data_IF_067427709871
#
_entry.id   IF_067427709871
#
_cell.length_a   1.000
_cell.length_b   1.000
_cell.length_c   1.000
_cell.angle_alpha   90.00
_cell.angle_beta   90.00
_cell.angle_gamma   90.00
#
_symmetry.space_group_name_H-M   'P 1'
#
loop_
_entity.id
_entity.type
_entity.pdbx_description
1 polymer ?
#
# COMPACT_ATOMS: atom_id res chain seq x y z
N UNK A 1 5.00 6.69 57.97
CA UNK A 1 6.02 7.31 57.64
C UNK A 1 5.19 7.98 56.47
N UNK A 2 4.70 9.15 55.94
CA UNK A 2 4.37 9.55 54.96
C UNK A 2 6.21 10.21 53.58
N UNK A 3 6.24 10.21 53.17
CA UNK A 3 7.14 10.79 52.21
C UNK A 3 6.40 11.54 50.64
N UNK A 4 5.43 12.68 50.67
CA UNK A 4 5.41 13.41 49.53
C UNK A 4 7.13 13.99 49.15
N UNK A 5 7.33 13.68 47.56
CA UNK A 5 8.20 14.59 46.80
C UNK A 5 7.28 15.23 46.22
N UNK A 6 8.14 16.24 45.82
CA UNK A 6 7.25 17.46 44.76
C UNK A 6 7.90 17.39 43.41
N UNK A 7 6.64 17.75 42.63
CA UNK A 7 6.74 18.98 41.33
C UNK A 7 8.14 19.65 40.87
N UNK A 8 8.81 18.92 39.87
CA UNK A 8 9.07 20.10 38.71
C UNK A 8 8.66 20.17 37.48
N UNK A 9 7.82 20.83 37.39
CA UNK A 9 7.16 21.16 35.48
C UNK A 9 8.29 22.37 35.00
N UNK A 10 8.75 21.76 34.01
CA UNK A 10 9.58 23.03 33.41
C UNK A 10 8.93 23.55 32.14
N UNK A 11 8.25 24.69 32.36
CA UNK A 11 7.78 25.28 30.94
C UNK A 11 8.77 26.29 30.38
N UNK A 12 8.94 26.09 29.27
CA UNK A 12 10.02 27.37 28.57
C UNK A 12 8.60 27.76 27.26
N UNK A 13 8.45 28.95 27.88
CA UNK A 13 8.33 29.82 26.88
C UNK A 13 8.65 30.53 25.10
N UNK A 14 7.80 30.53 24.79
CA UNK A 14 8.08 31.78 23.75
C UNK A 14 9.32 32.59 23.42
N UNK A 15 9.66 32.31 21.99
CA UNK A 15 10.08 33.92 21.38
C UNK A 15 8.97 33.65 19.66
N UNK A 16 8.48 34.94 19.78
CA UNK A 16 7.35 35.76 18.81
C UNK A 16 8.62 36.50 18.19
N UNK A 17 9.14 36.71 16.92
CA UNK A 17 9.55 37.77 16.63
C UNK A 17 8.98 37.90 15.24
N UNK A 18 7.72 39.03 15.22
CA UNK A 18 7.03 39.53 14.38
C UNK A 18 8.11 40.77 13.76
N UNK A 19 8.59 41.20 12.35
CA UNK A 19 9.28 43.05 12.16
C UNK A 19 8.62 42.81 10.82
N UNK A 20 7.70 43.87 10.66
CA UNK A 20 6.92 43.94 9.60
C UNK A 20 8.43 45.48 9.19
N UNK A 21 8.28 45.30 7.73
CA UNK A 21 9.07 46.87 6.99
C UNK A 21 8.82 46.54 5.81
N UNK A 22 8.08 47.37 5.14
CA UNK A 22 7.02 47.62 3.66
C UNK A 22 8.51 48.62 2.86
N UNK A 23 8.46 47.93 1.93
CA UNK A 23 9.18 49.39 0.47
C UNK A 23 8.68 48.36 -0.58
N UNK A 24 7.71 48.98 -0.99
CA UNK A 24 6.94 49.77 -2.46
C UNK A 24 8.43 48.68 -3.64
N UNK A 25 7.37 48.12 -3.88
CA UNK A 25 7.85 47.66 -5.85
C UNK A 25 6.63 47.40 -6.64
N UNK A 26 5.95 48.86 -7.49
CA UNK A 26 5.23 48.52 -8.31
C UNK A 26 4.05 47.36 -8.60
N UNK A 27 3.37 47.37 -9.21
CA UNK A 27 2.76 46.41 -9.53
C UNK A 27 2.81 45.88 -11.18
N UNK A 28 2.56 45.15 -11.59
CA UNK A 28 3.04 44.91 -13.22
C UNK A 28 1.67 43.94 -13.06
N UNK A 29 0.75 44.64 -14.61
CA UNK A 29 -0.50 43.76 -14.54
C UNK A 29 0.06 42.99 -16.00
N UNK A 30 -1.10 41.69 -15.75
CA UNK A 30 -1.08 40.80 -16.65
C UNK A 30 0.26 39.66 -16.53
N UNK A 31 -0.26 38.09 -15.37
CA UNK A 31 -0.19 36.95 -15.97
C UNK A 31 -2.07 36.42 -15.41
N UNK A 32 -2.38 36.55 -16.86
CA UNK A 32 -3.43 35.33 -16.46
C UNK A 32 -3.48 34.16 -15.97
N UNK A 33 -4.65 33.76 -15.15
CA UNK A 33 -4.22 32.42 -14.17
C UNK A 33 -4.83 31.51 -15.49
N UNK A 34 -4.14 30.23 -15.49
CA UNK A 34 -4.70 29.40 -16.31
C UNK A 34 -5.83 28.84 -16.23
N UNK A 35 -6.65 28.63 -16.94
CA UNK A 35 -8.20 28.27 -16.35
C UNK A 35 -7.97 27.29 -16.43
N UNK A 36 -8.70 26.04 -15.43
CA UNK A 36 -8.42 24.99 -14.99
C UNK A 36 -9.78 24.36 -16.12
N UNK A 37 -8.20 23.89 -16.62
CA UNK A 37 -9.01 22.99 -17.73
C UNK A 37 -9.59 22.01 -16.97
N UNK A 38 -11.05 21.19 -16.45
CA UNK A 38 -11.30 20.40 -16.32
C UNK A 38 -11.50 19.42 -17.40
N UNK A 39 -10.14 18.87 -17.62
CA UNK A 39 -10.11 17.38 -18.33
C UNK A 39 -10.91 16.60 -17.18
N UNK A 40 -12.14 16.14 -17.20
CA UNK A 40 -12.77 15.07 -16.79
C UNK A 40 -11.55 14.10 -17.62
N UNK A 41 -10.73 13.44 -17.08
CA UNK A 41 -9.89 12.46 -16.93
C UNK A 41 -10.53 11.09 -16.67
N UNK A 42 -11.25 10.72 -18.08
CA UNK A 42 -11.57 9.74 -18.56
C UNK A 42 -10.34 8.96 -18.42
N UNK A 43 -9.74 8.47 -17.27
CA UNK A 43 -8.53 7.54 -16.99
C UNK A 43 -9.40 5.89 -16.62
N UNK A 44 -10.87 6.15 -16.48
CA UNK A 44 -11.88 5.48 -16.69
C UNK A 44 -11.65 4.10 -18.06
N UNK A 45 -11.07 4.48 -19.06
CA UNK A 45 -10.84 3.69 -20.06
C UNK A 45 -9.45 2.51 -20.23
N UNK A 46 -8.83 3.21 -19.66
CA UNK A 46 -6.98 2.33 -19.86
C UNK A 46 -7.06 1.33 -18.88
N UNK A 47 -7.91 1.43 -18.18
CA UNK A 47 -7.99 0.63 -16.87
C UNK A 47 -9.00 -0.65 -16.87
N UNK A 48 -9.85 -0.37 -17.97
CA UNK A 48 -11.06 -1.30 -17.90
C UNK A 48 -10.63 -2.83 -18.46
N UNK A 49 -9.76 -3.21 -18.69
CA UNK A 49 -9.01 -4.29 -18.58
C UNK A 49 -8.23 -5.06 -17.38
N UNK A 50 -7.67 -4.02 -16.98
CA UNK A 50 -6.78 -4.36 -15.99
C UNK A 50 -7.21 -4.90 -14.78
N UNK A 51 -6.74 -5.83 -13.59
CA UNK A 51 -7.51 -5.87 -12.57
C UNK A 51 -6.88 -5.42 -11.19
N UNK A 52 -7.95 -4.08 -10.35
CA UNK A 52 -7.12 -3.74 -9.91
C UNK A 52 -6.53 -5.01 -8.50
N UNK A 53 -5.64 -4.52 -8.02
CA UNK A 53 -4.67 -5.64 -7.15
C UNK A 53 -3.92 -5.08 -6.33
N UNK A 54 -3.92 -5.61 -5.13
CA UNK A 54 -3.18 -4.24 -3.71
C UNK A 54 -2.54 -5.81 -3.04
N UNK A 55 -0.83 -5.30 -2.32
CA UNK A 55 -0.49 -6.32 -1.47
C UNK A 55 -0.20 -6.23 -0.25
N UNK A 56 -0.72 -5.94 0.51
CA UNK A 56 -0.74 -6.02 2.31
C UNK A 56 -0.02 -6.95 2.58
N UNK A 57 1.68 -6.47 2.86
CA UNK A 57 2.49 -7.19 3.33
C UNK A 57 2.70 -7.43 4.99
N UNK A 58 2.91 -8.52 5.54
CA UNK A 58 3.54 -8.06 7.22
C UNK A 58 4.26 -9.35 7.54
N UNK A 59 5.39 -8.93 8.05
CA UNK A 59 6.06 -9.98 8.26
C UNK A 59 7.58 -9.20 8.26
N UNK A 60 8.56 -9.83 8.32
CA UNK A 60 10.36 -9.03 8.55
C UNK A 60 11.52 -10.01 8.43
N UNK A 61 10.96 -11.69 8.21
CA UNK A 61 11.97 -11.82 7.83
C UNK A 61 12.80 -11.65 6.27
N UNK A 62 13.80 -12.53 5.96
CA UNK A 62 14.34 -11.97 4.68
C UNK A 62 13.58 -12.87 3.30
N UNK A 63 13.33 -13.63 3.91
CA UNK A 63 12.66 -14.59 2.57
C UNK A 63 10.95 -13.80 1.87
N UNK A 64 10.51 -13.78 2.81
CA UNK A 64 9.44 -13.24 2.98
C UNK A 64 9.17 -11.85 2.58
N UNK A 65 10.09 -10.75 2.73
CA UNK A 65 10.25 -9.87 2.33
C UNK A 65 10.68 -9.39 1.04
N UNK A 66 11.58 -10.46 0.99
CA UNK A 66 11.98 -10.73 -0.16
C UNK A 66 11.20 -11.06 -1.58
N UNK A 67 9.74 -12.17 -1.27
CA UNK A 67 9.08 -12.28 -2.02
C UNK A 67 7.75 -11.10 -1.90
N UNK A 68 7.80 -10.51 -1.10
CA UNK A 68 6.40 -9.07 -1.01
C UNK A 68 7.18 -8.06 -2.07
N UNK A 69 8.15 -8.03 -2.18
CA UNK A 69 9.28 -6.96 -2.81
C UNK A 69 8.91 -7.78 -4.68
N UNK A 70 9.11 -9.24 -4.29
CA UNK A 70 9.44 -9.64 -6.20
C UNK A 70 7.69 -9.43 -6.61
N UNK A 71 6.57 -9.61 -5.84
CA UNK A 71 5.34 -9.36 -5.66
C UNK A 71 5.40 -8.34 -6.31
N UNK A 72 5.52 -7.27 -5.33
CA UNK A 72 5.07 -5.80 -6.19
C UNK A 72 5.79 -5.01 -6.90
N UNK A 73 7.02 -6.00 -7.19
CA UNK A 73 7.75 -5.51 -8.90
C UNK A 73 7.21 -5.83 -9.89
N UNK A 74 6.83 -7.22 -9.54
CA UNK A 74 5.98 -8.08 -10.87
C UNK A 74 4.28 -7.50 -10.90
N UNK A 75 3.91 -7.06 -10.11
CA UNK A 75 2.98 -6.29 -10.32
C UNK A 75 2.75 -5.12 -10.67
N UNK A 76 3.61 -3.75 -10.84
CA UNK A 76 3.84 -2.91 -11.44
C UNK A 76 4.58 -3.25 -12.79
N UNK A 77 5.01 -4.28 -12.96
CA UNK A 77 5.65 -4.22 -14.49
C UNK A 77 4.34 -5.12 -15.31
N UNK A 78 2.93 -6.00 -14.63
CA UNK A 78 2.05 -6.64 -14.77
C UNK A 78 1.17 -5.42 -16.03
N UNK A 79 0.89 -6.50 -17.16
CA UNK A 79 -0.41 -6.28 -18.16
C UNK A 79 -1.75 -6.85 -17.79
N UNK A 80 -1.80 -7.50 -16.44
CA UNK A 80 -2.92 -8.22 -16.42
C UNK A 80 -3.40 -7.26 -15.00
N UNK A 81 -2.24 -7.13 -14.26
CA UNK A 81 -3.29 -6.18 -12.61
C UNK A 81 -2.38 -4.66 -12.75
N UNK A 82 -3.88 -3.83 -12.41
CA UNK A 82 -3.55 -2.49 -12.08
C UNK A 82 -2.88 -2.35 -10.44
N UNK A 83 -1.46 -2.25 -10.10
CA UNK A 83 -1.13 -2.20 -8.99
C UNK A 83 -1.68 -0.55 -8.28
N UNK A 84 -2.62 -0.95 -7.03
CA UNK A 84 -3.87 0.51 -6.74
C UNK A 84 -3.83 0.52 -5.33
N UNK A 85 -3.57 1.86 -4.62
CA UNK A 85 -3.56 2.09 -3.37
C UNK A 85 -4.75 2.85 -3.49
N UNK A 86 -5.28 2.67 -4.46
CA UNK A 86 -6.78 3.62 -3.93
C UNK A 86 -7.64 2.80 -2.85
N UNK A 87 -8.90 3.72 -2.35
CA UNK A 87 -9.62 3.51 -1.35
C UNK A 87 -11.16 3.17 -2.33
N UNK A 88 -11.01 2.44 -3.62
CA UNK A 88 -12.23 2.36 -4.23
C UNK A 88 -12.62 0.73 -4.51
N UNK A 89 -12.96 0.37 -5.22
CA UNK A 89 -13.55 -1.44 -5.40
C UNK A 89 -12.24 -1.75 -5.73
N UNK A 90 -11.67 -2.51 -5.00
CA UNK A 90 -10.27 -3.42 -5.22
C UNK A 90 -9.98 -5.05 -4.65
N UNK A 91 -9.19 -5.93 -5.43
CA UNK A 91 -8.67 -6.77 -4.56
C UNK A 91 -7.78 -6.78 -3.79
N UNK A 92 -7.44 -6.77 -2.84
CA UNK A 92 -6.53 -7.02 -1.94
C UNK A 92 -5.72 -8.59 -1.35
N UNK A 93 -4.15 -8.62 -1.48
CA UNK A 93 -3.43 -9.74 -0.93
C UNK A 93 -3.07 -9.43 0.60
N UNK A 94 -3.56 -9.83 1.53
CA UNK A 94 -2.81 -10.04 2.95
C UNK A 94 -2.03 -11.33 2.77
N UNK A 95 -0.72 -10.63 2.72
CA UNK A 95 0.71 -11.55 2.81
C UNK A 95 1.00 -11.51 3.94
N UNK A 96 1.30 -12.69 4.94
CA UNK A 96 1.53 -12.70 6.37
C UNK A 96 2.97 -13.65 5.91
N UNK A 97 3.75 -13.21 6.48
CA UNK A 97 5.39 -14.16 6.44
C UNK A 97 5.97 -14.44 7.77
N UNK A 98 6.38 -15.97 8.48
CA UNK A 98 7.16 -15.58 9.53
C UNK A 98 8.59 -17.00 9.03
N UNK A 99 9.16 -16.65 9.74
CA UNK A 99 10.94 -18.04 9.59
C UNK A 99 10.23 -18.81 9.84
N UNK A 100 10.35 -19.88 9.21
CA UNK A 100 10.38 -21.51 9.25
C UNK A 100 10.83 -21.80 10.14
N UNK A 101 12.52 -21.99 10.54
CA UNK A 101 13.89 -21.98 11.67
C UNK A 101 14.33 -20.74 12.29
N UNK A 102 13.63 -19.99 13.20
CA UNK A 102 14.04 -19.04 13.88
C UNK A 102 15.16 -19.05 14.57
N UNK A 103 15.75 -20.30 14.48
CA UNK A 103 17.64 -19.99 14.50
C UNK A 103 18.29 -20.36 13.46
N UNK A 104 17.62 -20.53 12.66
CA UNK A 104 18.56 -20.34 11.51
C UNK A 104 17.55 -19.17 10.54
N UNK A 105 17.72 -17.72 10.96
CA UNK A 105 17.01 -16.65 9.71
C UNK A 105 17.47 -17.20 8.46
N UNK A 106 16.58 -16.88 7.20
CA UNK A 106 16.84 -16.54 5.78
C UNK A 106 16.76 -17.71 5.42
N UNK A 107 17.11 -18.86 5.57
CA UNK A 107 16.98 -20.28 4.74
C UNK A 107 15.30 -20.15 4.12
N UNK A 108 14.34 -19.83 4.91
CA UNK A 108 12.87 -20.07 4.85
C UNK A 108 11.96 -19.85 5.35
N UNK A 109 11.25 -18.84 4.89
CA UNK A 109 9.91 -18.74 5.61
C UNK A 109 8.54 -18.82 5.06
N UNK A 110 7.49 -19.59 6.13
CA UNK A 110 6.60 -19.95 6.06
C UNK A 110 5.50 -18.51 5.73
N UNK A 111 4.23 -19.07 4.35
CA UNK A 111 4.04 -17.67 4.56
C UNK A 111 2.20 -17.66 4.33
N UNK A 112 1.51 -17.08 4.26
CA UNK A 112 -0.27 -17.51 4.30
C UNK A 112 -0.58 -16.25 3.68
N UNK A 113 -1.43 -16.34 3.10
CA UNK A 113 -2.25 -15.03 2.09
C UNK A 113 -3.71 -15.11 2.20
N UNK A 114 -4.81 -14.42 2.53
CA UNK A 114 -5.93 -13.95 2.10
C UNK A 114 -5.96 -12.94 1.09
N UNK A 115 -6.89 -13.62 0.26
CA UNK A 115 -7.39 -12.53 -0.57
C UNK A 115 -8.83 -11.80 -0.29
N UNK A 116 -8.91 -11.05 -0.50
CA UNK A 116 -10.09 -10.11 -0.12
C UNK A 116 -10.70 -9.25 -1.09
N UNK A 117 -11.40 -8.95 -1.37
CA UNK A 117 -12.45 -7.85 -1.79
C UNK A 117 -12.72 -6.59 -1.02
N UNK A 118 -12.42 -5.48 -1.53
CA UNK A 118 -12.78 -4.22 -0.56
C UNK A 118 -13.78 -3.50 -1.60
N UNK A 119 -14.97 -2.78 -1.10
CA UNK A 119 -15.82 -2.08 -1.82
C UNK A 119 -15.73 -0.49 -1.69
N UNK A 120 -15.50 -0.22 -0.54
CA UNK A 120 -14.94 1.41 -0.55
C UNK A 120 -13.80 1.40 0.88
N UNK A 121 -12.68 2.27 1.15
CA UNK A 121 -11.83 2.57 1.92
C UNK A 121 -11.95 1.42 3.35
N UNK A 122 -11.69 0.08 3.05
CA UNK A 122 -12.21 -1.26 3.48
C UNK A 122 -13.12 -1.32 4.69
N UNK A 123 -14.56 -0.46 4.44
CA UNK A 123 -15.33 -0.10 5.34
C UNK A 123 -16.18 -1.82 5.11
N UNK A 124 -16.10 -2.04 4.19
CA UNK A 124 -16.75 -3.45 3.57
C UNK A 124 -15.39 -3.97 3.23
N UNK A 125 -15.27 -5.70 3.51
CA UNK A 125 -14.36 -6.58 3.04
C UNK A 125 -14.77 -7.84 2.83
N UNK A 126 -14.60 -8.60 2.15
CA UNK A 126 -15.10 -9.79 1.75
C UNK A 126 -13.93 -10.66 1.05
N UNK A 127 -13.96 -11.70 2.29
CA UNK A 127 -13.03 -12.87 1.89
C UNK A 127 -13.22 -13.73 0.87
N UNK A 128 -12.83 -13.81 -0.61
CA UNK A 128 -12.82 -14.81 -1.43
C UNK A 128 -11.72 -16.24 -1.62
N UNK A 129 -10.60 -15.88 -0.80
CA UNK A 129 -9.94 -17.59 -1.14
C UNK A 129 -9.06 -16.79 -0.46
N UNK A 130 -7.82 -18.13 0.39
CA UNK A 130 -6.99 -18.21 0.82
C UNK A 130 -5.57 -19.02 -0.05
N UNK A 131 -4.49 -18.97 0.41
CA UNK A 131 -3.26 -20.04 0.03
C UNK A 131 -2.10 -19.85 0.90
N UNK A 132 -1.64 -21.01 1.51
CA UNK A 132 -0.30 -21.05 2.36
C UNK A 132 0.83 -21.88 1.35
N UNK A 133 1.99 -21.52 1.82
CA UNK A 133 2.79 -21.96 1.31
C UNK A 133 4.34 -21.91 2.34
N UNK A 134 5.52 -21.58 1.68
CA UNK A 134 7.47 -21.80 1.78
C UNK A 134 7.67 -21.42 0.77
N UNK A 135 8.75 -20.29 1.18
CA UNK A 135 9.37 -19.57 0.11
C UNK A 135 11.05 -19.52 0.77
N UNK A 136 11.63 -20.11 0.26
CA UNK A 136 13.33 -20.28 0.27
C UNK A 136 13.87 -19.21 -0.69
N UNK A 137 15.35 -19.05 -0.35
CA UNK A 137 15.81 -17.69 -0.49
C UNK A 137 16.39 -17.58 -1.93
N UNK A 138 16.25 -18.91 -2.60
CA UNK A 138 16.61 -18.99 -3.90
C UNK A 138 15.30 -19.22 -4.98
N UNK A 139 13.81 -19.72 -4.21
CA UNK A 139 13.07 -19.82 -5.06
C UNK A 139 12.00 -19.00 -4.81
N UNK A 140 12.44 -17.96 -4.59
CA UNK A 140 11.81 -16.49 -4.61
C UNK A 140 10.81 -16.05 -5.70
N UNK A 141 10.97 -16.62 -6.85
CA UNK A 141 10.97 -16.24 -8.52
C UNK A 141 9.71 -17.35 -8.43
N UNK A 142 10.00 -18.45 -8.51
CA UNK A 142 8.79 -19.69 -8.73
C UNK A 142 8.01 -19.36 -7.53
N UNK A 143 7.83 -18.74 -6.34
CA UNK A 143 7.07 -19.13 -5.69
C UNK A 143 5.80 -17.83 -5.66
N UNK A 144 6.57 -16.46 -6.26
CA UNK A 144 5.78 -15.39 -6.89
C UNK A 144 5.29 -15.51 -7.58
N UNK A 145 5.26 -16.07 -8.79
CA UNK A 145 4.66 -16.55 -10.15
C UNK A 145 3.30 -17.46 -9.76
N UNK A 146 3.69 -18.49 -9.08
CA UNK A 146 2.65 -19.22 -8.64
C UNK A 146 1.55 -18.71 -7.46
N UNK A 147 1.48 -17.55 -6.96
CA UNK A 147 0.76 -16.81 -5.68
C UNK A 147 0.10 -15.57 -7.17
N UNK A 148 1.05 -15.52 -7.89
CA UNK A 148 0.37 -14.37 -8.74
C UNK A 148 -0.57 -14.96 -9.65
N UNK A 149 -0.22 -15.96 -10.57
CA UNK A 149 -1.09 -16.96 -11.20
C UNK A 149 -2.53 -17.23 -10.27
N UNK A 150 -2.33 -17.78 -9.36
CA UNK A 150 -3.37 -17.90 -8.25
C UNK A 150 -4.30 -16.71 -7.89
N UNK A 151 -3.97 -15.93 -7.68
CA UNK A 151 -4.47 -14.58 -7.72
C UNK A 151 -5.61 -14.11 -8.82
N UNK A 152 -4.94 -14.14 -10.05
CA UNK A 152 -5.64 -13.64 -11.53
C UNK A 152 -6.29 -14.69 -11.77
N UNK A 153 -6.32 -16.00 -11.52
CA UNK A 153 -6.98 -17.10 -11.57
C UNK A 153 -8.10 -17.22 -10.94
N UNK A 154 -7.86 -16.65 -9.74
CA UNK A 154 -9.14 -16.25 -8.10
C UNK A 154 -9.77 -14.96 -8.86
N UNK A 155 -8.72 -13.57 -8.69
CA UNK A 155 -10.03 -12.24 -9.01
C UNK A 155 -10.62 -12.08 -10.23
N UNK A 156 -10.07 -13.27 -11.11
CA UNK A 156 -11.31 -12.92 -12.72
C UNK A 156 -12.41 -13.84 -12.45
N UNK A 157 -12.31 -15.18 -11.65
CA UNK A 157 -13.81 -15.40 -11.54
C UNK A 157 -14.58 -14.37 -10.60
N UNK A 158 -14.31 -13.14 -9.18
CA UNK A 158 -15.14 -12.38 -8.82
C UNK A 158 -14.94 -10.68 -9.67
N UNK A 159 -14.89 -11.06 -11.29
CA UNK A 159 -14.41 -9.30 -11.59
C UNK A 159 -15.66 -9.23 -11.49
N UNK A 160 -17.10 -9.71 -11.66
CA UNK A 160 -18.07 -8.50 -11.54
C UNK A 160 -18.49 -8.20 -10.15
N UNK A 161 -17.38 -8.29 -9.31
CA UNK A 161 -17.41 -7.15 -7.87
C UNK A 161 -16.94 -6.13 -8.17
N UNK A 162 -16.26 -5.99 -9.32
CA UNK A 162 -15.74 -4.77 -9.54
C UNK A 162 -16.42 -3.90 -10.78
N UNK A 163 -18.11 -4.04 -10.78
CA UNK A 163 -19.06 -3.60 -11.83
C UNK A 163 -19.91 -2.63 -10.78
N UNK A 164 -20.46 -1.54 -11.43
CA UNK A 164 -21.62 -0.77 -10.87
C UNK A 164 -23.05 -1.53 -10.62
#
# INVERSE_FOLDING_TARGET
>A
MRRTLAFFLLLFAFNAYAEDNSTLTRPSPNQAKPAAETTKAGASALIADKLPLDILAKGTDQSGTLLSYKMKEELMASKLFALTASEKKKFVLHLQTRPEFPDRPGIASQYSIALVYQEDAGSLSYYLDQMQGQVHSESVVAEMQKILEWSYSTVKKYRYLLEE
#
